data_IF_081405165921
#
_entry.id   IF_081405165921
#
_cell.length_a   1.000
_cell.length_b   1.000
_cell.length_c   1.000
_cell.angle_alpha   90.00
_cell.angle_beta   90.00
_cell.angle_gamma   90.00
#
_symmetry.space_group_name_H-M   'P 1'
#
loop_
_entity.id
_entity.type
_entity.pdbx_description
1 polymer ?
#
# COMPACT_ATOMS: atom_id res chain seq x y z
N UNK A 1 -37.00 19.70 -11.39
CA UNK A 1 -37.24 21.06 -11.96
C UNK A 1 -36.05 20.53 -13.13
N UNK A 2 -36.33 20.45 -15.12
CA UNK A 2 -35.55 20.63 -15.91
C UNK A 2 -34.83 21.83 -15.98
N UNK A 3 -33.54 21.41 -15.93
CA UNK A 3 -32.59 22.69 -16.39
C UNK A 3 -31.17 22.33 -15.67
N UNK A 4 -30.91 21.80 -14.88
CA UNK A 4 -29.14 21.20 -14.08
C UNK A 4 -28.28 21.23 -15.60
N UNK A 5 -28.86 20.34 -16.75
CA UNK A 5 -28.28 19.55 -17.72
C UNK A 5 -26.96 20.91 -18.80
N UNK A 6 -27.72 22.23 -18.89
CA UNK A 6 -27.33 22.96 -19.56
C UNK A 6 -26.47 23.89 -18.62
N UNK A 7 -27.20 23.95 -17.32
CA UNK A 7 -25.59 24.59 -16.18
C UNK A 7 -24.44 23.63 -16.21
N UNK A 8 -24.73 22.61 -16.05
CA UNK A 8 -23.76 21.48 -15.83
C UNK A 8 -22.46 21.46 -16.80
N UNK A 9 -22.89 21.89 -18.01
CA UNK A 9 -22.30 21.87 -19.69
C UNK A 9 -21.64 23.13 -19.16
N UNK A 10 -22.15 24.16 -18.78
CA UNK A 10 -21.31 25.86 -18.59
C UNK A 10 -20.46 25.45 -17.74
N UNK A 11 -20.41 24.41 -16.49
CA UNK A 11 -19.50 24.57 -15.25
C UNK A 11 -18.34 23.67 -15.89
N UNK A 12 -18.95 22.14 -16.20
CA UNK A 12 -17.97 20.88 -16.62
C UNK A 12 -17.00 21.36 -17.56
N UNK A 13 -17.10 22.56 -18.43
CA UNK A 13 -16.20 22.63 -19.16
C UNK A 13 -14.83 23.45 -18.76
N UNK A 14 -14.86 23.73 -17.54
CA UNK A 14 -14.08 24.55 -16.20
C UNK A 14 -12.88 23.81 -14.94
N UNK A 15 -13.78 22.32 -15.43
CA UNK A 15 -13.46 21.52 -14.24
C UNK A 15 -12.47 20.27 -15.31
N UNK A 16 -11.91 19.21 -13.98
CA UNK A 16 -11.98 18.06 -14.73
C UNK A 16 -12.52 16.96 -13.83
N UNK A 17 -12.62 15.58 -14.40
CA UNK A 17 -13.56 15.22 -13.77
C UNK A 17 -12.27 14.08 -12.91
N UNK A 18 -12.92 13.26 -12.36
CA UNK A 18 -14.15 12.48 -12.36
C UNK A 18 -15.22 13.20 -11.90
N UNK A 19 -16.27 13.15 -12.28
CA UNK A 19 -17.20 13.75 -11.95
C UNK A 19 -18.08 12.66 -10.95
N UNK A 20 -18.98 13.33 -9.73
CA UNK A 20 -19.99 12.38 -8.93
C UNK A 20 -21.38 13.27 -8.84
N UNK A 21 -21.97 12.92 -9.52
CA UNK A 21 -23.41 13.31 -10.20
C UNK A 21 -24.37 12.85 -8.55
N UNK A 22 -24.27 13.57 -7.47
CA UNK A 22 -25.11 13.52 -6.48
C UNK A 22 -26.99 13.65 -6.28
N UNK A 23 -27.94 12.53 -6.56
CA UNK A 23 -29.19 12.77 -6.65
C UNK A 23 -30.04 11.96 -5.67
N UNK A 24 -31.38 12.50 -5.37
CA UNK A 24 -32.09 12.03 -4.28
C UNK A 24 -33.68 11.54 -5.18
N UNK A 25 -34.85 10.91 -4.59
CA UNK A 25 -35.43 10.39 -5.23
C UNK A 25 -36.77 11.72 -5.41
N UNK A 26 -35.99 12.89 -4.99
CA UNK A 26 -37.09 13.93 -5.31
C UNK A 26 -36.59 14.87 -6.73
N UNK A 27 -37.52 15.70 -7.34
CA UNK A 27 -37.28 16.92 -8.02
C UNK A 27 -36.31 16.30 -9.58
N UNK A 28 -37.14 14.81 -9.71
CA UNK A 28 -36.50 14.47 -11.17
C UNK A 28 -34.86 14.37 -11.36
N UNK A 29 -34.31 14.42 -9.91
CA UNK A 29 -32.79 14.41 -10.00
C UNK A 29 -31.78 13.36 -10.56
N UNK A 30 -32.50 11.88 -10.29
CA UNK A 30 -31.80 10.88 -10.91
C UNK A 30 -31.95 10.90 -12.39
N UNK A 31 -33.06 11.25 -13.07
CA UNK A 31 -32.80 11.55 -14.93
C UNK A 31 -32.16 12.66 -15.68
N UNK A 32 -32.12 14.11 -14.85
CA UNK A 32 -31.14 14.90 -15.03
C UNK A 32 -29.68 14.22 -15.20
N UNK A 33 -29.16 13.69 -14.15
CA UNK A 33 -28.08 12.99 -13.54
C UNK A 33 -27.50 12.12 -14.73
N UNK A 34 -28.89 10.81 -15.56
CA UNK A 34 -28.53 9.84 -16.03
C UNK A 34 -28.45 10.82 -17.76
N UNK A 35 -28.82 11.79 -17.82
CA UNK A 35 -28.69 12.66 -18.78
C UNK A 35 -27.17 12.78 -19.07
N UNK A 36 -27.00 14.01 -17.67
CA UNK A 36 -25.46 13.61 -17.56
C UNK A 36 -24.13 12.94 -17.76
N UNK A 37 -24.69 11.87 -17.02
CA UNK A 37 -23.54 10.79 -17.06
C UNK A 37 -23.69 10.37 -18.80
N UNK A 38 -24.37 10.60 -19.25
CA UNK A 38 -24.64 9.53 -21.04
C UNK A 38 -23.70 10.74 -21.59
N UNK A 39 -23.76 12.18 -21.44
CA UNK A 39 -23.27 13.37 -22.24
C UNK A 39 -21.47 13.46 -21.66
N UNK A 40 -21.11 12.71 -20.56
CA UNK A 40 -19.96 12.66 -20.33
C UNK A 40 -19.37 11.30 -20.34
N UNK A 41 -20.04 10.19 -20.61
CA UNK A 41 -19.34 8.54 -21.45
C UNK A 41 -19.23 9.32 -22.52
N UNK A 42 -20.33 9.94 -23.66
CA UNK A 42 -19.97 10.05 -25.14
C UNK A 42 -18.55 11.35 -25.36
N UNK A 43 -18.15 11.68 -24.19
CA UNK A 43 -17.00 12.65 -24.83
C UNK A 43 -15.69 11.91 -23.59
N UNK A 44 -15.93 10.90 -23.21
CA UNK A 44 -14.78 10.02 -22.74
C UNK A 44 -14.37 10.41 -21.41
N UNK A 45 -15.59 11.08 -21.20
CA UNK A 45 -15.39 11.94 -19.01
C UNK A 45 -15.76 10.52 -18.20
N UNK A 46 -14.89 10.75 -17.36
CA UNK A 46 -15.26 9.52 -16.25
C UNK A 46 -16.51 10.44 -15.13
N UNK A 47 -17.86 9.67 -15.26
CA UNK A 47 -18.48 10.25 -13.96
C UNK A 47 -19.27 8.75 -13.56
N UNK A 48 -20.12 9.37 -12.53
CA UNK A 48 -20.49 8.25 -11.56
C UNK A 48 -21.95 8.95 -11.11
N UNK A 49 -22.98 8.29 -10.46
CA UNK A 49 -24.05 8.94 -9.89
C UNK A 49 -24.32 8.18 -8.53
N UNK A 50 -24.16 8.82 -7.16
CA UNK A 50 -24.65 8.51 -6.08
C UNK A 50 -25.76 8.79 -5.74
N UNK A 51 -26.72 7.75 -5.87
CA UNK A 51 -28.74 7.81 -5.74
C UNK A 51 -28.53 7.57 -4.18
N UNK A 52 -29.33 8.41 -3.50
CA UNK A 52 -29.99 7.79 -2.35
C UNK A 52 -30.50 8.66 -1.20
N UNK A 53 -30.86 8.38 0.00
CA UNK A 53 -30.18 9.16 1.15
C UNK A 53 -29.24 9.80 1.42
N UNK A 54 -29.36 11.20 2.03
CA UNK A 54 -27.88 11.75 2.43
C UNK A 54 -26.72 11.03 3.06
N UNK A 55 -27.39 10.03 3.98
CA UNK A 55 -26.31 9.13 4.97
C UNK A 55 -25.94 8.24 3.49
N UNK A 56 -26.42 7.61 2.82
CA UNK A 56 -25.93 6.95 2.05
C UNK A 56 -25.02 7.12 1.37
N UNK A 57 -25.25 8.84 0.12
CA UNK A 57 -24.28 9.57 -0.21
C UNK A 57 -22.94 9.91 0.42
N UNK A 58 -22.80 9.96 1.56
CA UNK A 58 -21.99 10.49 2.42
C UNK A 58 -20.84 9.31 2.76
N UNK A 59 -21.66 8.07 2.73
CA UNK A 59 -20.98 6.78 2.94
C UNK A 59 -19.97 6.72 1.50
N UNK A 60 -20.77 6.46 0.39
CA UNK A 60 -20.22 6.33 -0.47
C UNK A 60 -19.31 7.06 -0.72
N UNK A 61 -19.34 8.75 -1.02
CA UNK A 61 -18.44 9.75 -1.08
C UNK A 61 -17.09 9.46 0.06
N UNK A 62 -16.94 9.13 1.12
CA UNK A 62 -16.17 8.22 1.94
C UNK A 62 -15.46 7.21 1.63
N UNK A 63 -15.88 6.54 1.07
CA UNK A 63 -15.54 5.37 0.58
C UNK A 63 -14.85 5.89 -0.69
N UNK A 64 -14.98 6.85 -2.01
CA UNK A 64 -14.46 7.33 -2.83
C UNK A 64 -13.57 7.81 -2.36
N UNK A 65 -13.00 8.79 -1.69
CA UNK A 65 -12.08 9.85 -0.78
C UNK A 65 -11.32 8.81 -0.28
N UNK A 66 -11.43 7.95 0.46
CA UNK A 66 -10.69 6.84 0.98
C UNK A 66 -9.73 6.31 -0.20
N UNK A 67 -10.32 5.68 -1.25
CA UNK A 67 -9.58 5.27 -2.45
C UNK A 67 -9.18 6.12 -2.82
N UNK A 68 -9.06 7.29 -3.23
CA UNK A 68 -8.53 7.85 -4.08
C UNK A 68 -7.36 8.89 -2.76
N UNK A 69 -7.52 9.20 -1.82
CA UNK A 69 -6.32 8.79 -0.85
C UNK A 69 -5.07 7.74 -0.95
N UNK A 70 -5.63 6.44 -0.67
CA UNK A 70 -4.86 5.84 -0.71
C UNK A 70 -3.83 5.41 -1.94
N UNK A 71 -4.64 5.71 -3.10
CA UNK A 71 -3.72 5.92 -4.40
C UNK A 71 -2.78 7.14 -4.90
N UNK A 72 -3.24 8.27 -3.80
CA UNK A 72 -2.47 8.86 -4.13
C UNK A 72 -1.23 9.28 -2.86
N UNK A 73 -1.05 8.07 -1.57
CA UNK A 73 -0.38 7.63 -0.92
C UNK A 73 0.44 6.60 -1.69
N UNK A 74 0.32 5.73 -2.41
CA UNK A 74 1.00 4.39 -2.75
C UNK A 74 1.56 5.01 -4.07
N UNK A 75 1.16 5.68 -4.74
CA UNK A 75 1.73 7.02 -5.88
C UNK A 75 2.98 7.09 -5.26
N UNK A 76 2.89 7.83 -4.05
CA UNK A 76 4.77 8.43 -3.59
C UNK A 76 5.35 6.71 -2.88
N UNK A 77 4.62 5.77 -2.96
CA UNK A 77 5.88 4.72 -2.15
C UNK A 77 6.68 4.34 -2.67
N UNK A 78 8.11 4.18 -1.82
CA UNK A 78 9.46 3.36 -2.52
C UNK A 78 9.24 2.23 -1.73
N UNK A 79 9.06 1.29 -2.86
CA UNK A 79 8.97 -0.01 -2.46
C UNK A 79 9.95 -0.87 -2.27
N UNK A 80 10.80 -1.21 -1.40
CA UNK A 80 12.41 -2.66 -1.53
C UNK A 80 11.84 -3.74 -1.31
N UNK A 81 12.88 -4.04 -2.72
CA UNK A 81 13.04 -5.91 -2.93
C UNK A 81 14.45 -5.78 -2.63
N UNK A 82 14.68 -6.97 -1.47
CA UNK A 82 15.85 -6.50 -1.15
C UNK A 82 15.98 -8.16 -1.21
N UNK A 83 17.35 -8.56 -2.16
CA UNK A 83 17.94 -9.86 -2.61
C UNK A 83 16.82 -9.56 -4.09
N UNK A 84 17.06 -10.49 -4.59
CA UNK A 84 16.28 -11.05 -5.87
C UNK A 84 14.88 -11.85 -5.61
N UNK A 85 14.17 -10.79 -6.84
CA UNK A 85 12.80 -11.52 -6.34
C UNK A 85 12.51 -12.65 -7.02
N UNK A 86 11.74 -13.69 -5.93
CA UNK A 86 11.37 -14.76 -6.15
C UNK A 86 10.95 -14.88 -7.80
N UNK A 87 11.55 -15.81 -8.31
CA UNK A 87 11.02 -16.20 -9.90
C UNK A 87 10.20 -17.75 -9.58
N UNK A 88 8.92 -17.33 -9.34
CA UNK A 88 7.33 -17.83 -9.33
C UNK A 88 6.64 -17.01 -10.62
N UNK A 89 6.71 -17.94 -11.46
CA UNK A 89 5.57 -17.23 -12.31
C UNK A 89 4.67 -16.74 -12.26
N UNK A 90 3.63 -17.38 -11.29
CA UNK A 90 2.21 -16.31 -10.40
C UNK A 90 2.90 -15.10 -9.91
N UNK A 91 4.18 -14.90 -9.59
CA UNK A 91 4.68 -13.51 -8.92
C UNK A 91 5.84 -12.91 -9.38
N UNK A 92 6.39 -12.54 -10.81
CA UNK A 92 6.95 -11.79 -11.25
C UNK A 92 6.18 -10.82 -11.23
N UNK A 93 7.34 -9.86 -11.03
CA UNK A 93 6.55 -8.60 -11.35
C UNK A 93 7.36 -7.53 -11.60
N UNK A 94 7.83 -6.58 -12.66
CA UNK A 94 8.39 -5.76 -13.02
C UNK A 94 8.28 -4.38 -12.07
N UNK A 95 8.76 -3.42 -11.78
CA UNK A 95 9.48 -2.09 -11.80
C UNK A 95 7.98 -1.14 -12.35
N UNK A 96 7.99 -1.33 -13.80
CA UNK A 96 6.96 -1.02 -15.05
C UNK A 96 5.45 -1.10 -14.80
N UNK A 97 5.39 -2.36 -14.04
CA UNK A 97 3.81 -2.62 -14.14
C UNK A 97 3.46 -2.51 -12.59
N UNK A 98 4.36 -2.20 -11.73
CA UNK A 98 3.97 -2.11 -10.50
C UNK A 98 3.98 -0.34 -10.60
N UNK A 99 4.64 0.41 -11.15
CA UNK A 99 4.11 1.75 -11.52
C UNK A 99 3.17 2.40 -12.09
N UNK A 100 2.58 1.19 -13.08
CA UNK A 100 1.77 1.29 -13.78
C UNK A 100 0.17 1.18 -13.08
N UNK A 101 0.47 -0.15 -12.46
CA UNK A 101 -0.98 -0.22 -11.66
C UNK A 101 -0.86 0.52 -10.16
N UNK A 102 0.29 1.17 -9.81
CA UNK A 102 -0.07 1.95 -8.50
C UNK A 102 0.51 3.02 -8.14
N UNK A 103 1.33 3.19 -9.45
CA UNK A 103 2.39 4.91 -9.36
C UNK A 103 3.56 4.64 -8.40
N UNK A 104 3.88 3.35 -7.99
CA UNK A 104 4.94 3.21 -6.75
C UNK A 104 6.01 3.13 -7.74
N UNK A 105 7.38 2.74 -6.69
CA UNK A 105 8.61 2.94 -7.41
C UNK A 105 8.93 1.72 -6.66
N UNK A 106 9.60 0.83 -7.02
CA UNK A 106 10.55 -0.57 -6.81
C UNK A 106 12.11 -0.19 -7.07
N UNK A 107 12.23 -0.49 -5.50
CA UNK A 107 13.94 -0.16 -5.24
C UNK A 107 14.52 -1.53 -5.38
N UNK A 108 15.69 -2.01 -5.65
CA UNK A 108 16.02 -3.40 -5.93
C UNK A 108 17.28 -2.85 -5.07
N UNK A 109 17.66 -3.82 -4.07
CA UNK A 109 18.60 -3.45 -3.14
C UNK A 109 19.32 -4.88 -3.11
N UNK A 110 20.45 -4.97 -3.45
CA UNK A 110 21.22 -6.45 -3.24
C UNK A 110 21.17 -6.79 -1.90
N UNK A 111 21.22 -8.43 -1.62
CA UNK A 111 21.30 -8.96 -0.82
C UNK A 111 22.99 -8.93 0.25
N UNK A 112 23.92 -8.73 -0.43
CA UNK A 112 25.11 -8.40 0.17
C UNK A 112 24.73 -6.97 0.82
N UNK A 113 23.88 -6.41 0.72
CA UNK A 113 23.84 -4.85 1.15
C UNK A 113 23.07 -5.17 2.82
N UNK A 114 22.03 -6.12 2.61
CA UNK A 114 21.21 -6.59 4.00
C UNK A 114 22.51 -7.30 4.78
N UNK A 115 23.33 -8.27 4.51
CA UNK A 115 24.29 -8.70 5.09
C UNK A 115 25.15 -8.18 5.57
N UNK A 116 25.59 -6.93 4.82
CA UNK A 116 26.42 -5.88 5.70
C UNK A 116 25.91 -5.42 6.50
N UNK A 117 24.51 -5.10 6.82
CA UNK A 117 24.05 -4.17 7.91
C UNK A 117 24.07 -5.23 8.99
N UNK A 118 23.10 -6.48 8.95
CA UNK A 118 23.27 -7.78 9.78
C UNK A 118 24.45 -7.89 10.66
N UNK A 119 25.80 -8.07 9.92
CA UNK A 119 26.99 -8.26 10.36
C UNK A 119 27.69 -6.89 10.96
N UNK A 120 27.11 -5.53 11.25
CA UNK A 120 27.28 -4.27 11.85
C UNK A 120 26.29 -4.64 13.56
N UNK A 121 25.57 -5.75 13.34
CA UNK A 121 24.81 -5.63 14.76
C UNK A 121 24.17 -4.59 15.21
N UNK A 122 23.22 -4.82 16.29
CA UNK A 122 22.59 -3.78 16.85
C UNK A 122 21.08 -3.63 16.29
N UNK A 123 20.22 -3.09 17.09
CA UNK A 123 18.73 -2.74 16.75
C UNK A 123 18.28 -1.67 17.65
N UNK A 124 17.39 -0.56 17.29
CA UNK A 124 16.55 0.18 18.41
C UNK A 124 15.20 -0.79 19.28
N UNK A 125 15.77 -0.42 20.45
CA UNK A 125 15.14 -1.06 21.80
C UNK A 125 13.61 -0.10 21.89
N UNK A 126 12.58 -0.61 20.72
CA UNK A 126 11.71 -0.38 20.47
C UNK A 126 10.23 -1.17 21.79
N UNK A 127 9.45 -0.88 21.56
CA UNK A 127 8.25 -1.23 22.28
C UNK A 127 8.37 -2.17 22.17
N UNK A 128 7.83 -2.96 20.77
CA UNK A 128 7.88 -4.02 19.99
C UNK A 128 8.72 -5.18 20.63
N UNK A 129 10.18 -4.71 19.91
CA UNK A 129 11.65 -5.31 20.61
C UNK A 129 11.41 -5.80 22.25
N UNK A 130 10.62 -4.82 22.95
CA UNK A 130 10.63 -5.00 24.82
C UNK A 130 9.77 -6.18 25.15
N UNK A 131 8.36 -6.05 24.49
CA UNK A 131 7.35 -6.96 24.36
C UNK A 131 7.54 -8.27 23.71
N UNK A 132 8.68 -8.39 23.11
CA UNK A 132 9.60 -9.94 22.09
C UNK A 132 9.99 -10.39 23.27
N UNK A 133 10.84 -9.38 23.88
CA UNK A 133 11.87 -10.01 24.57
C UNK A 133 11.60 -10.53 25.94
N UNK A 134 10.53 -9.81 27.00
CA UNK A 134 9.66 -10.53 27.76
C UNK A 134 9.00 -11.52 27.61
N UNK A 135 8.50 -11.80 26.25
CA UNK A 135 8.28 -13.43 26.17
C UNK A 135 9.47 -14.52 27.00
N UNK A 136 10.20 -13.96 26.93
CA UNK A 136 11.43 -15.40 27.29
C UNK A 136 11.54 -16.09 26.43
N UNK A 137 11.76 -16.27 25.20
CA UNK A 137 12.45 -16.63 24.01
C UNK A 137 14.15 -17.10 24.27
N UNK A 138 14.62 -17.77 23.51
CA UNK A 138 16.38 -17.91 23.99
C UNK A 138 16.91 -16.50 23.80
N UNK A 139 17.50 -16.26 24.14
CA UNK A 139 18.45 -14.76 24.17
C UNK A 139 19.35 -15.15 22.88
N UNK A 140 19.69 -15.95 22.51
CA UNK A 140 20.74 -15.85 21.57
C UNK A 140 19.92 -15.92 19.80
N UNK A 141 18.95 -16.52 19.96
CA UNK A 141 18.36 -16.98 18.78
C UNK A 141 17.47 -15.52 17.87
N UNK A 142 17.17 -14.96 19.36
CA UNK A 142 16.52 -13.89 19.57
C UNK A 142 17.34 -12.42 19.15
N UNK A 143 18.62 -12.54 19.40
CA UNK A 143 19.45 -11.48 19.06
C UNK A 143 20.32 -11.69 17.81
N UNK A 144 20.36 -12.97 17.26
CA UNK A 144 19.95 -12.70 15.62
C UNK A 144 18.82 -12.28 14.90
N UNK A 145 17.53 -12.50 15.27
CA UNK A 145 16.43 -12.29 14.74
C UNK A 145 16.77 -10.84 14.98
N UNK A 146 16.95 -10.18 16.09
CA UNK A 146 16.78 -8.83 16.08
C UNK A 146 18.03 -8.22 15.35
N UNK A 147 18.85 -8.89 15.03
CA UNK A 147 20.22 -7.85 14.31
C UNK A 147 19.43 -7.81 12.72
N UNK A 148 18.85 -8.67 12.17
CA UNK A 148 17.98 -8.38 11.11
C UNK A 148 17.40 -7.50 11.12
N UNK A 149 16.20 -7.09 12.29
CA UNK A 149 15.27 -6.10 12.39
C UNK A 149 15.92 -4.76 12.35
N UNK A 150 17.13 -4.48 13.31
CA UNK A 150 18.14 -3.27 13.43
C UNK A 150 18.37 -2.92 11.28
N UNK A 151 18.90 -4.40 10.64
CA UNK A 151 19.26 -4.21 9.47
C UNK A 151 18.48 -3.51 8.50
N UNK A 152 16.59 -4.41 8.70
CA UNK A 152 16.04 -4.12 7.85
C UNK A 152 15.42 -2.22 8.05
N UNK A 153 15.54 -1.76 9.19
CA UNK A 153 15.40 -0.68 9.40
C UNK A 153 16.11 0.26 8.89
N UNK A 154 17.38 0.26 9.25
CA UNK A 154 18.68 1.50 8.49
C UNK A 154 18.50 1.39 7.21
N UNK A 155 18.18 0.18 6.31
CA UNK A 155 17.72 0.21 4.87
C UNK A 155 16.70 1.04 4.93
N UNK A 156 15.44 0.60 5.08
CA UNK A 156 14.19 1.33 5.38
C UNK A 156 14.73 3.20 5.47
N UNK A 157 15.24 3.34 6.31
CA UNK A 157 15.40 4.78 6.39
C UNK A 157 16.65 5.30 5.46
N UNK A 158 17.85 4.69 5.30
CA UNK A 158 18.93 4.92 3.96
C UNK A 158 18.14 4.96 2.70
N UNK A 159 17.43 3.95 2.01
CA UNK A 159 16.65 3.61 0.75
C UNK A 159 15.03 4.49 0.72
N UNK A 160 14.81 5.19 1.94
CA UNK A 160 13.32 6.26 2.33
C UNK A 160 12.40 4.98 1.85
N UNK A 161 12.42 3.63 2.03
CA UNK A 161 11.48 3.11 2.14
C UNK A 161 10.20 3.28 2.88
N UNK A 162 9.31 2.88 2.02
CA UNK A 162 8.05 2.82 2.85
C UNK A 162 7.23 1.73 2.79
N UNK A 163 7.55 0.71 2.31
CA UNK A 163 7.14 -0.80 2.30
C UNK A 163 8.54 -1.83 2.02
N UNK A 164 8.77 -3.08 2.28
CA UNK A 164 9.66 -4.04 1.92
C UNK A 164 8.56 -5.77 1.67
N UNK A 165 10.01 -5.88 1.11
CA UNK A 165 9.97 -7.71 0.92
C UNK A 165 11.48 -8.06 0.73
N UNK A 166 11.87 -9.06 1.63
CA UNK A 166 13.08 -9.91 1.58
C UNK A 166 13.26 -10.81 1.89
N UNK A 167 14.13 -11.83 0.86
CA UNK A 167 14.51 -13.52 0.50
C UNK A 167 15.23 -13.72 1.67
N UNK A 168 14.18 -13.85 2.95
CA UNK A 168 14.55 -14.20 4.14
C UNK A 168 14.97 -16.20 4.20
N UNK A 169 14.67 -16.61 2.78
CA UNK A 169 15.33 -17.75 3.27
C UNK A 169 17.20 -17.97 3.03
N UNK A 170 17.26 -16.67 2.22
CA UNK A 170 18.87 -16.38 2.23
C UNK A 170 19.56 -15.97 3.20
N UNK A 171 18.77 -15.90 4.50
CA UNK A 171 19.46 -15.83 5.70
C UNK A 171 19.56 -16.83 6.92
N UNK A 172 19.69 -18.32 6.22
CA UNK A 172 18.98 -19.09 7.12
C UNK A 172 20.76 -19.70 7.20
N UNK A 173 21.56 -19.78 6.17
CA UNK A 173 22.83 -20.54 5.81
C UNK A 173 23.79 -19.45 6.49
N UNK A 174 23.71 -18.17 6.23
CA UNK A 174 24.90 -17.55 6.38
C UNK A 174 24.69 -16.83 8.06
N UNK A 175 23.55 -16.56 8.58
CA UNK A 175 23.25 -16.26 10.15
C UNK A 175 22.55 -17.21 10.75
N UNK A 176 22.04 -18.32 10.21
CA UNK A 176 21.01 -19.35 11.14
C UNK A 176 19.88 -18.93 11.59
N UNK A 177 19.28 -17.50 11.03
CA UNK A 177 18.16 -16.97 11.53
C UNK A 177 17.18 -16.62 10.33
N UNK A 178 15.83 -16.63 10.48
CA UNK A 178 14.59 -16.29 9.62
C UNK A 178 14.72 -14.81 9.31
N UNK A 179 13.65 -14.06 8.31
CA UNK A 179 13.14 -12.86 8.54
C UNK A 179 12.00 -12.17 9.62
N UNK A 180 11.64 -13.31 10.17
CA UNK A 180 9.75 -13.25 10.76
C UNK A 180 9.72 -12.64 11.44
N UNK A 181 10.71 -12.63 12.92
CA UNK A 181 10.32 -11.74 13.72
C UNK A 181 10.39 -10.12 13.40
N UNK A 182 12.03 -9.89 12.52
CA UNK A 182 11.61 -8.55 12.05
C UNK A 182 10.67 -7.91 11.20
N UNK A 183 10.12 -8.80 10.40
CA UNK A 183 8.98 -8.36 9.56
C UNK A 183 7.85 -7.71 10.53
N UNK A 184 7.74 -8.66 11.06
CA UNK A 184 6.23 -8.50 12.12
C UNK A 184 6.47 -7.29 13.32
N UNK A 185 7.68 -6.93 13.34
CA UNK A 185 8.21 -5.83 14.22
C UNK A 185 8.18 -4.56 12.97
N UNK A 186 8.54 -4.80 11.53
CA UNK A 186 8.20 -3.73 11.04
C UNK A 186 7.35 -3.38 11.04
N UNK A 187 6.41 -4.50 10.48
CA UNK A 187 4.69 -4.32 10.36
C UNK A 187 3.72 -3.62 11.56
N UNK A 188 4.39 -4.13 12.54
CA UNK A 188 3.97 -3.19 13.88
C UNK A 188 4.11 -1.79 13.85
N UNK A 189 5.16 -1.42 13.32
CA UNK A 189 5.71 0.02 13.37
C UNK A 189 4.99 1.00 12.22
N UNK A 190 3.94 0.15 11.13
CA UNK A 190 3.37 0.93 9.98
C UNK A 190 4.24 0.32 8.75
N UNK A 191 5.21 -0.23 8.79
CA UNK A 191 6.14 -0.39 7.65
C UNK A 191 5.65 -1.73 6.79
N UNK A 192 4.84 -1.69 5.84
CA UNK A 192 4.63 -3.30 5.38
C UNK A 192 5.89 -3.87 4.81
N UNK A 193 5.70 -5.03 5.48
CA UNK A 193 6.94 -6.30 5.40
C UNK A 193 6.70 -7.52 5.29
N UNK A 194 6.61 -8.10 3.33
CA UNK A 194 6.69 -9.31 3.07
C UNK A 194 7.77 -9.83 3.22
N UNK A 195 7.17 -11.55 2.68
CA UNK A 195 8.25 -12.65 3.20
C UNK A 195 8.43 -13.07 1.92
N UNK A 196 9.85 -13.27 1.31
CA UNK A 196 9.88 -14.57 0.16
C UNK A 196 10.62 -13.89 -0.80
N UNK A 197 10.84 -12.46 -1.06
CA UNK A 197 11.06 -11.47 -2.03
C UNK A 197 9.60 -11.33 -2.90
N UNK A 198 8.26 -11.73 -2.22
CA UNK A 198 6.96 -11.81 -3.13
C UNK A 198 6.60 -10.21 -3.28
N UNK A 199 6.76 -9.56 -4.53
CA UNK A 199 6.72 -8.05 -4.63
C UNK A 199 4.96 -8.22 -4.48
N UNK A 200 4.02 -9.00 -4.83
CA UNK A 200 2.51 -8.87 -4.97
C UNK A 200 2.22 -8.93 -3.71
N UNK A 201 2.65 -9.96 -2.45
CA UNK A 201 2.00 -9.58 -1.54
C UNK A 201 2.54 -8.43 -0.74
N UNK A 202 4.09 -7.75 -1.27
CA UNK A 202 4.21 -6.22 -0.11
C UNK A 202 2.94 -5.44 -1.29
N UNK A 203 3.29 -5.26 -2.59
CA UNK A 203 1.98 -4.29 -3.10
C UNK A 203 0.64 -4.41 -2.46
N UNK A 204 0.11 -5.22 -1.97
CA UNK A 204 -1.25 -6.38 -1.34
C UNK A 204 -0.88 -5.39 -0.25
N UNK A 205 -0.06 -5.94 0.62
CA UNK A 205 0.25 -5.06 2.28
C UNK A 205 0.34 -3.63 2.04
N UNK A 206 0.95 -3.08 0.94
CA UNK A 206 0.88 -1.64 0.89
C UNK A 206 -0.28 -1.13 1.18
N UNK A 207 -1.40 -1.20 0.05
CA UNK A 207 -2.51 -1.31 -0.19
C UNK A 207 -3.15 -1.06 0.73
N UNK A 208 -3.56 -2.44 1.63
CA UNK A 208 -4.34 -2.43 2.42
C UNK A 208 -3.81 -1.38 3.66
N UNK A 209 -2.39 -1.19 3.55
CA UNK A 209 -2.13 0.43 4.83
C UNK A 209 -2.55 1.37 4.18
N UNK A 210 -2.24 1.64 2.82
CA UNK A 210 -2.83 2.72 2.44
C UNK A 210 -4.18 3.43 2.54
N UNK A 211 -5.18 2.19 2.60
CA UNK A 211 -6.76 1.92 2.56
C UNK A 211 -6.97 2.41 4.11
N UNK A 212 -6.46 1.16 5.35
CA UNK A 212 -6.97 1.43 6.52
C UNK A 212 -5.75 2.05 7.39
N UNK A 213 -4.68 2.59 7.39
CA UNK A 213 -3.63 2.44 8.40
C UNK A 213 -3.15 1.74 9.35
N UNK A 214 -4.24 0.27 8.72
CA UNK A 214 -3.22 -0.98 10.06
C UNK A 214 -2.51 -2.04 9.68
N UNK A 215 -1.80 -2.28 9.59
CA UNK A 215 -0.54 -3.37 9.11
C UNK A 215 -1.25 -4.46 8.73
N UNK A 216 -0.82 -4.98 7.12
CA UNK A 216 -1.70 -6.51 6.88
C UNK A 216 -0.74 -7.50 7.54
N UNK A 217 -1.36 -8.53 7.41
CA UNK A 217 -0.80 -9.96 7.52
C UNK A 217 -0.53 -10.72 6.59
N UNK A 218 0.71 -11.40 6.68
CA UNK A 218 0.90 -12.29 5.54
C UNK A 218 1.29 -13.81 6.21
N UNK A 219 0.47 -14.27 5.69
CA UNK A 219 0.31 -16.29 5.74
C UNK A 219 0.44 -16.93 4.94
N UNK A 220 0.45 -18.14 4.83
CA UNK A 220 0.88 -19.36 4.08
C UNK A 220 -0.42 -20.08 4.51
#
# INVERSE_FOLDING_TARGET
SGGPESWFLSVSRKMKGPYYLLTTDNQNSLAAAMEILAYLQANGEKGEILHGSPSHIAKDLRNIYLAHSAKARLSNMRLGVIGDAVERIASLETPEAVRHACGAELVSIPTEELFAEIRLGGYPMTEGVRALLEKGYDTAEMDKALAVYGALRRLCDRHRLNALTVRCFELLKPFQTTGCAALALLNAEGIPAACEGDIKSMVSMAVLWALTGQPGFMAN
#
